data_IF_541449183689
#
_entry.id   IF_541449183689
#
_cell.length_a   1.000
_cell.length_b   1.000
_cell.length_c   1.000
_cell.angle_alpha   90.00
_cell.angle_beta   90.00
_cell.angle_gamma   90.00
#
_symmetry.space_group_name_H-M   'P 1'
#
loop_
_entity.id
_entity.type
_entity.pdbx_description
1 polymer ?
#
# COMPACT_ATOMS: atom_id res chain seq x y z
N UNK A 1 -10.64 5.24 20.88
CA UNK A 1 -10.42 5.17 19.30
C UNK A 1 -8.81 4.49 19.62
N UNK A 2 -8.74 2.91 19.14
CA UNK A 2 -7.64 2.33 18.37
C UNK A 2 -7.42 1.46 18.01
N UNK A 3 -7.09 1.14 16.44
CA UNK A 3 -7.43 0.89 15.72
C UNK A 3 -6.11 1.00 14.95
N UNK A 4 -4.62 1.12 15.13
CA UNK A 4 -3.46 0.96 14.81
C UNK A 4 -2.96 -0.48 14.09
N UNK A 5 -3.40 -1.54 14.93
CA UNK A 5 -2.64 -2.57 14.71
C UNK A 5 -2.90 -3.79 13.56
N UNK A 6 -4.47 -3.43 12.54
CA UNK A 6 -4.99 -3.79 11.77
C UNK A 6 -4.31 -3.15 10.23
N UNK A 7 -3.85 -2.31 10.26
CA UNK A 7 -3.31 -1.31 9.34
C UNK A 7 -1.89 -1.99 9.11
N UNK A 8 -1.01 -2.21 10.06
CA UNK A 8 0.18 -2.71 9.79
C UNK A 8 0.22 -4.52 9.54
N UNK A 9 -0.84 -4.63 10.33
CA UNK A 9 -0.92 -6.51 10.10
C UNK A 9 -1.44 -6.29 8.59
N UNK A 10 -2.09 -5.66 8.11
CA UNK A 10 -2.42 -6.04 6.27
C UNK A 10 -1.50 -5.45 5.68
N UNK A 11 -0.75 -5.07 5.78
CA UNK A 11 0.91 -4.21 4.95
C UNK A 11 1.72 -5.54 5.47
N UNK A 12 2.38 -6.15 6.47
CA UNK A 12 2.71 -6.67 6.94
C UNK A 12 2.27 -8.46 6.27
N UNK A 13 1.20 -8.64 5.97
CA UNK A 13 0.47 -9.64 5.07
C UNK A 13 1.04 -9.55 3.74
N UNK A 14 0.91 -8.20 2.97
CA UNK A 14 0.77 -7.90 1.98
C UNK A 14 2.68 -8.50 1.63
N UNK A 15 3.20 -7.91 2.44
CA UNK A 15 4.76 -8.16 2.12
C UNK A 15 5.37 -9.80 2.63
N UNK A 16 4.93 -10.36 3.20
CA UNK A 16 4.91 -12.06 3.38
C UNK A 16 4.39 -12.88 2.44
N UNK A 17 3.67 -12.80 1.78
CA UNK A 17 3.02 -12.90 0.45
C UNK A 17 3.53 -12.50 -1.20
N UNK A 18 4.27 -11.26 -1.22
CA UNK A 18 5.14 -11.11 -2.13
C UNK A 18 6.49 -10.19 -1.51
N UNK A 19 7.30 -11.26 -1.83
CA UNK A 19 8.90 -10.74 -1.03
C UNK A 19 9.48 -10.20 -1.84
N UNK A 20 8.88 -9.26 -3.07
CA UNK A 20 9.30 -8.60 -4.06
C UNK A 20 9.18 -6.81 -3.53
N UNK A 21 9.68 -5.97 -4.48
CA UNK A 21 9.02 -4.94 -4.84
C UNK A 21 7.34 -4.51 -3.80
N UNK A 22 6.84 -3.65 -3.14
CA UNK A 22 5.56 -3.42 -2.22
C UNK A 22 4.81 -2.76 -3.85
N UNK A 23 3.96 -3.21 -4.19
CA UNK A 23 3.51 -2.19 -4.98
C UNK A 23 2.61 -1.41 -4.50
N UNK A 24 2.30 -0.09 -4.30
CA UNK A 24 1.42 1.05 -4.21
C UNK A 24 -0.01 0.80 -4.30
N UNK A 25 -0.15 0.47 -5.26
CA UNK A 25 -1.70 0.04 -5.39
C UNK A 25 -2.14 -0.92 -5.08
N UNK A 26 -1.29 -2.20 -4.83
CA UNK A 26 -1.47 -3.09 -3.89
C UNK A 26 -2.15 -3.11 -1.93
N UNK A 27 -0.94 -1.98 -1.95
CA UNK A 27 -0.54 -1.37 -0.26
C UNK A 27 -1.92 -0.66 0.07
N UNK A 28 -2.67 0.28 -1.20
CA UNK A 28 -4.21 1.26 -0.90
C UNK A 28 -5.16 -0.02 -0.62
N UNK A 29 -4.83 -0.78 -1.59
CA UNK A 29 -6.46 -2.64 -1.71
C UNK A 29 -6.15 -2.96 -0.20
N UNK A 30 -5.20 -3.24 0.18
CA UNK A 30 -5.13 -4.33 1.70
C UNK A 30 -5.44 -3.02 2.72
N UNK A 31 -5.04 -1.26 2.45
CA UNK A 31 -5.69 -0.42 3.85
C UNK A 31 -6.99 -0.30 3.39
N UNK A 32 -7.54 -0.07 2.72
CA UNK A 32 -8.96 0.17 2.05
C UNK A 32 -9.73 -1.67 2.74
N UNK A 33 -9.11 -2.30 2.16
CA UNK A 33 -10.18 -3.63 3.10
C UNK A 33 -9.44 -3.73 4.51
N UNK A 34 -8.91 -3.05 5.33
CA UNK A 34 -9.33 -2.50 6.67
C UNK A 34 -10.14 -1.33 7.18
N UNK A 35 -10.95 -0.82 5.99
CA UNK A 35 -12.18 0.12 6.21
C UNK A 35 -11.62 1.78 6.52
N UNK A 36 -10.22 1.78 6.16
CA UNK A 36 -9.37 2.94 6.11
C UNK A 36 -10.14 3.70 4.97
N UNK A 37 -10.94 4.73 5.45
CA UNK A 37 -11.55 6.07 4.10
C UNK A 37 -10.97 7.05 3.59
N UNK A 38 -9.31 7.07 4.15
CA UNK A 38 -8.31 8.63 3.85
C UNK A 38 -8.45 8.67 2.17
N UNK A 39 -8.19 9.75 1.96
CA UNK A 39 -7.95 10.15 0.48
C UNK A 39 -6.84 9.02 -0.07
N UNK A 40 -6.58 8.69 -1.50
CA UNK A 40 -5.69 7.80 -1.92
C UNK A 40 -4.07 8.45 -1.96
N UNK A 41 -4.24 9.49 -1.68
CA UNK A 41 -2.62 10.72 -1.99
C UNK A 41 -2.01 9.92 -0.30
N UNK A 42 -3.02 10.02 0.57
CA UNK A 42 -2.67 9.70 1.54
C UNK A 42 -2.56 7.88 2.22
N UNK A 43 -3.06 7.20 1.60
CA UNK A 43 -2.85 5.87 1.68
C UNK A 43 -1.78 5.44 0.77
N UNK A 44 -1.62 6.08 0.00
CA UNK A 44 -0.52 6.03 -0.85
C UNK A 44 1.31 6.14 0.09
N UNK A 45 0.98 7.49 0.72
CA UNK A 45 2.17 8.01 1.63
C UNK A 45 2.58 7.02 2.77
N UNK A 46 1.85 6.42 3.34
CA UNK A 46 1.32 5.64 4.56
C UNK A 46 1.85 3.90 3.84
N UNK A 47 1.58 3.55 2.39
CA UNK A 47 2.30 2.43 2.10
C UNK A 47 4.02 2.36 1.76
N UNK A 48 4.00 3.46 0.96
CA UNK A 48 5.35 3.77 1.10
C UNK A 48 6.47 4.22 2.05
N UNK A 49 6.22 5.15 2.99
CA UNK A 49 6.81 5.33 4.21
C UNK A 49 7.15 3.73 5.25
N UNK A 50 5.88 2.81 5.00
CA UNK A 50 5.49 1.64 5.53
C UNK A 50 7.08 0.43 4.89
N UNK A 51 7.17 0.59 3.13
CA UNK A 51 7.28 0.00 2.68
C UNK A 51 9.25 0.88 3.10
N UNK A 52 9.56 1.68 3.18
CA UNK A 52 10.85 2.19 3.57
C UNK A 52 11.25 1.63 4.79
N UNK A 53 10.24 2.05 5.69
CA UNK A 53 10.61 1.29 7.45
C UNK A 53 11.16 -0.11 7.27
N UNK A 54 10.51 -1.00 6.25
CA UNK A 54 10.98 -2.34 6.19
C UNK A 54 12.19 -2.59 5.40
N UNK A 55 12.91 -1.60 4.60
CA UNK A 55 14.14 -1.31 4.01
C UNK A 55 13.54 -2.04 2.56
N UNK A 56 12.44 -2.27 1.57
CA UNK A 56 11.54 -2.71 0.80
C UNK A 56 11.76 -1.17 0.32
N UNK A 57 12.01 -2.00 -1.44
CA UNK A 57 11.70 -1.10 -3.03
C UNK A 57 10.06 -1.09 -3.12
N UNK A 58 9.60 0.17 -3.44
CA UNK A 58 8.43 0.33 -3.94
C UNK A 58 8.22 0.18 -5.44
N UNK A 59 7.54 -0.56 -5.80
CA UNK A 59 7.26 -0.42 -7.60
C UNK A 59 5.98 0.56 -7.83
N UNK A 60 6.17 1.39 -8.36
CA UNK A 60 4.99 2.10 -8.62
C UNK A 60 4.73 1.21 -10.42
N UNK A 61 3.02 0.42 -9.88
CA UNK A 61 2.66 0.19 -10.99
C UNK A 61 1.74 1.15 -11.25
N UNK A 62 2.42 2.16 -12.31
CA UNK A 62 1.61 2.81 -13.28
C UNK A 62 0.60 2.80 -14.10
N UNK A 63 -0.64 2.75 -13.30
CA UNK A 63 -1.95 3.00 -13.86
C UNK A 63 -1.25 4.02 -15.26
N UNK A 64 -1.24 3.32 -16.26
CA UNK A 64 -1.56 4.16 -17.54
C UNK A 64 -2.82 4.25 -18.13
N UNK A 65 -3.91 5.12 -17.39
CA UNK A 65 -4.88 5.48 -18.25
C UNK A 65 -4.80 6.51 -19.88
N UNK A 66 -3.92 6.68 -20.49
CA UNK A 66 -3.51 7.51 -21.48
C UNK A 66 -2.75 6.82 -22.74
N UNK A 67 -3.26 5.25 -23.28
CA UNK A 67 -2.91 4.68 -24.17
C UNK A 67 -4.41 4.43 -24.88
N UNK A 68 -5.14 5.02 -25.20
CA UNK A 68 -6.25 4.61 -26.49
C UNK A 68 -6.54 5.95 -27.45
N UNK A 69 -5.74 6.72 -28.30
CA UNK A 69 -5.68 7.13 -28.87
C UNK A 69 -5.82 6.83 -30.82
#
# INVERSE_FOLDING_TARGET
MNQPPRIVTALETLLADNPGPVSIAAGVVALRATGVEDPESELQSMVGTFAAQRGRSIRFDRASPYLSS
#
